data_IF_531126005660
#
_entry.id   IF_531126005660
#
_cell.length_a   1.000
_cell.length_b   1.000
_cell.length_c   1.000
_cell.angle_alpha   90.00
_cell.angle_beta   90.00
_cell.angle_gamma   90.00
#
_symmetry.space_group_name_H-M   'P 1'
#
loop_
_entity.id
_entity.type
_entity.pdbx_description
1 polymer ?
#
# COMPACT_ATOMS: atom_id res chain seq x y z
N UNK A 1 -43.35 -12.75 -20.46
CA UNK A 1 -42.29 -11.31 -20.02
C UNK A 1 -43.06 -11.41 -18.35
N UNK A 2 -41.99 -11.57 -17.82
CA UNK A 2 -41.92 -10.63 -16.34
C UNK A 2 -40.89 -10.09 -15.95
N UNK A 3 -41.11 -8.56 -15.69
CA UNK A 3 -40.30 -7.43 -15.78
C UNK A 3 -39.79 -7.43 -14.13
N UNK A 4 -38.70 -7.69 -13.98
CA UNK A 4 -37.72 -7.45 -12.91
C UNK A 4 -37.64 -6.25 -12.73
N UNK A 5 -38.11 -5.13 -11.69
CA UNK A 5 -38.50 -4.02 -11.67
C UNK A 5 -36.99 -3.67 -10.71
N UNK A 6 -36.19 -3.22 -11.56
CA UNK A 6 -34.84 -2.40 -10.91
C UNK A 6 -34.92 -1.41 -9.76
N UNK A 7 -35.45 -1.34 -8.44
CA UNK A 7 -35.53 -0.53 -7.32
C UNK A 7 -34.44 0.20 -7.37
N UNK A 8 -34.85 1.74 -7.75
CA UNK A 8 -33.71 2.89 -8.11
C UNK A 8 -32.96 2.99 -6.58
N UNK A 9 -31.73 3.38 -6.44
CA UNK A 9 -30.60 3.92 -5.26
C UNK A 9 -32.13 4.67 -4.99
N UNK A 10 -32.48 5.75 -5.31
CA UNK A 10 -33.65 6.36 -4.96
C UNK A 10 -34.62 6.05 -4.05
N UNK A 11 -35.06 4.83 -4.51
CA UNK A 11 -36.19 4.31 -3.32
C UNK A 11 -35.69 3.57 -2.59
N UNK A 12 -34.33 2.74 -2.68
CA UNK A 12 -33.70 2.20 -1.49
C UNK A 12 -33.47 3.15 -0.18
N UNK A 13 -33.12 4.59 -0.96
CA UNK A 13 -32.47 5.74 0.24
C UNK A 13 -34.01 6.18 0.49
N UNK A 14 -35.05 6.21 0.06
CA UNK A 14 -36.19 6.51 1.18
C UNK A 14 -36.75 5.48 1.95
N UNK A 15 -36.68 3.94 1.23
CA UNK A 15 -37.27 3.07 2.64
C UNK A 15 -35.88 2.96 3.58
N UNK A 16 -34.94 3.36 3.48
CA UNK A 16 -34.11 3.29 4.88
C UNK A 16 -34.13 4.41 5.42
N UNK A 17 -35.03 5.38 4.98
CA UNK A 17 -35.09 6.94 5.94
C UNK A 17 -36.31 6.71 6.63
N UNK A 18 -37.39 5.68 5.93
CA UNK A 18 -38.59 5.32 6.38
C UNK A 18 -38.89 4.55 7.70
N UNK A 19 -37.19 3.20 7.21
CA UNK A 19 -37.12 2.39 8.89
C UNK A 19 -36.29 2.63 9.68
N UNK A 20 -35.61 3.97 9.20
CA UNK A 20 -34.78 4.76 10.24
C UNK A 20 -35.62 6.12 10.92
N UNK A 21 -36.37 6.54 10.40
CA UNK A 21 -37.71 7.37 10.86
C UNK A 21 -38.80 6.79 11.87
N UNK A 22 -39.45 7.90 12.82
CA UNK A 22 -39.88 7.54 13.64
C UNK A 22 -41.46 6.62 12.86
N UNK A 23 -41.88 6.75 11.82
CA UNK A 23 -43.28 6.35 11.23
C UNK A 23 -43.34 4.77 11.24
N UNK A 24 -42.45 3.79 11.72
CA UNK A 24 -42.49 2.67 11.60
C UNK A 24 -42.60 2.32 12.92
N UNK A 25 -43.91 1.26 14.10
CA UNK A 25 -44.07 1.05 15.59
C UNK A 25 -43.36 -0.25 15.71
N UNK A 26 -42.99 -0.51 16.83
CA UNK A 26 -42.25 -2.14 17.18
C UNK A 26 -42.84 -3.05 16.71
N UNK A 27 -43.89 -3.63 16.32
CA UNK A 27 -44.61 -4.28 16.13
C UNK A 27 -44.54 -4.73 14.92
N UNK A 28 -44.41 -3.58 13.92
CA UNK A 28 -44.32 -3.41 12.73
C UNK A 28 -43.03 -3.82 12.04
N UNK A 29 -41.90 -3.32 12.56
CA UNK A 29 -40.49 -3.82 12.64
C UNK A 29 -40.11 -5.15 12.93
N UNK A 30 -40.81 -5.77 13.77
CA UNK A 30 -40.82 -7.16 14.73
C UNK A 30 -41.49 -7.72 13.42
N UNK A 31 -42.30 -8.18 12.79
CA UNK A 31 -42.88 -9.03 11.89
C UNK A 31 -41.95 -8.62 10.53
N UNK A 32 -41.35 -7.40 9.76
CA UNK A 32 -40.58 -7.40 9.12
C UNK A 32 -39.00 -8.12 9.55
N UNK A 33 -38.58 -7.95 10.66
CA UNK A 33 -37.41 -9.03 11.44
C UNK A 33 -37.79 -10.26 10.94
N UNK A 34 -38.83 -11.02 11.38
CA UNK A 34 -39.50 -12.08 11.47
C UNK A 34 -39.69 -12.67 9.85
N UNK A 35 -40.36 -11.56 8.92
CA UNK A 35 -40.64 -12.33 7.39
C UNK A 35 -39.29 -12.17 6.73
N UNK A 36 -38.15 -11.90 7.28
CA UNK A 36 -36.77 -11.72 6.70
C UNK A 36 -35.89 -12.27 7.53
N UNK A 37 -36.30 -13.31 8.37
CA UNK A 37 -36.07 -14.47 9.15
C UNK A 37 -34.83 -14.27 10.12
N UNK A 38 -34.59 -12.68 10.78
CA UNK A 38 -34.16 -11.94 11.55
C UNK A 38 -35.16 -12.26 13.06
N UNK A 39 -33.75 -12.35 14.02
CA UNK A 39 -34.75 -12.30 15.19
C UNK A 39 -35.62 -11.12 15.66
N UNK A 40 -37.12 -11.26 15.72
CA UNK A 40 -38.16 -10.57 15.85
C UNK A 40 -38.48 -9.61 17.07
N UNK A 41 -37.51 -10.37 18.15
CA UNK A 41 -37.59 -9.73 19.50
C UNK A 41 -36.89 -8.74 19.72
N UNK A 42 -37.17 -7.18 20.26
CA UNK A 42 -35.76 -6.58 20.62
C UNK A 42 -36.75 -4.86 21.10
N UNK A 43 -35.72 -4.17 21.36
CA UNK A 43 -36.23 -2.43 21.67
C UNK A 43 -36.31 -1.90 19.79
N UNK A 44 -37.35 -0.87 20.06
CA UNK A 44 -37.53 -0.50 18.73
C UNK A 44 -35.94 -0.15 17.65
N UNK A 45 -35.15 0.79 18.32
CA UNK A 45 -33.76 1.04 17.46
C UNK A 45 -33.22 -0.55 17.12
N UNK A 46 -33.18 -1.30 18.32
CA UNK A 46 -32.43 -2.87 17.52
C UNK A 46 -33.10 -3.28 16.70
N UNK A 47 -34.48 -3.86 16.44
CA UNK A 47 -35.11 -3.70 14.92
C UNK A 47 -35.05 -2.93 13.76
N UNK A 48 -34.71 -1.86 14.31
CA UNK A 48 -34.52 -0.81 12.65
C UNK A 48 -33.02 -1.23 12.50
N UNK A 49 -31.98 -1.74 13.62
CA UNK A 49 -30.47 -1.82 13.32
C UNK A 49 -30.48 -2.74 12.46
N UNK A 50 -31.44 -4.15 12.93
CA UNK A 50 -31.06 -5.26 12.17
C UNK A 50 -32.27 -5.49 10.75
N UNK A 51 -32.74 -4.31 10.67
CA UNK A 51 -33.41 -4.43 9.58
C UNK A 51 -32.86 -3.17 8.20
N UNK A 52 -32.42 -2.27 8.74
CA UNK A 52 -30.95 -1.42 8.30
C UNK A 52 -29.88 -2.30 7.38
N UNK A 53 -29.85 -3.24 8.03
CA UNK A 53 -28.65 -4.27 8.27
C UNK A 53 -28.86 -5.75 7.13
N UNK A 54 -30.36 -5.40 6.96
CA UNK A 54 -30.84 -6.31 5.60
C UNK A 54 -30.11 -5.77 4.24
N UNK A 55 -30.19 -4.56 4.09
CA UNK A 55 -30.24 -3.63 2.74
C UNK A 55 -28.97 -4.14 1.96
N UNK A 56 -29.28 -5.17 0.99
CA UNK A 56 -27.80 -5.38 -0.02
C UNK A 56 -27.44 -4.44 -0.51
N UNK A 57 -27.21 -2.90 -0.41
CA UNK A 57 -26.75 -1.64 -0.84
C UNK A 57 -26.46 -0.92 0.25
N UNK A 58 -26.92 -1.22 1.49
CA UNK A 58 -26.23 -0.26 2.79
C UNK A 58 -25.15 -0.43 2.95
N UNK A 59 -24.34 0.70 3.32
CA UNK A 59 -23.07 0.56 3.61
C UNK A 59 -23.20 0.55 5.36
N UNK A 60 -23.46 -0.54 5.88
CA UNK A 60 -23.12 -0.63 7.21
C UNK A 60 -23.82 -2.11 7.52
N UNK A 61 -23.99 -3.31 6.50
CA UNK A 61 -23.96 -4.64 6.87
C UNK A 61 -23.58 -4.88 8.14
N UNK A 62 -22.17 -4.99 8.42
CA UNK A 62 -21.40 -5.26 9.84
C UNK A 62 -21.21 -4.16 10.80
N UNK A 63 -21.37 -2.89 11.02
CA UNK A 63 -20.94 -1.90 11.42
C UNK A 63 -20.01 -0.81 11.00
N UNK A 64 -19.28 -1.53 10.17
CA UNK A 64 -18.25 -0.70 9.60
C UNK A 64 -18.05 -0.83 8.23
N UNK A 65 -17.22 -0.08 7.52
CA UNK A 65 -17.28 0.21 6.00
C UNK A 65 -15.43 -0.13 5.38
N UNK A 66 -14.98 -0.54 4.47
CA UNK A 66 -13.67 -0.38 4.21
C UNK A 66 -13.11 1.26 3.83
N UNK A 67 -12.11 1.88 3.85
CA UNK A 67 -11.48 2.87 2.94
C UNK A 67 -11.37 2.42 1.31
N UNK A 68 -12.26 3.45 0.70
CA UNK A 68 -11.94 3.42 -0.58
C UNK A 68 -10.86 3.03 -1.55
N UNK A 69 -10.85 2.68 -2.35
CA UNK A 69 -9.35 2.80 -3.39
C UNK A 69 -9.95 2.89 -4.86
N UNK A 70 -9.61 3.67 -5.58
CA UNK A 70 -9.69 4.09 -6.81
C UNK A 70 -9.43 2.47 -8.11
N UNK A 71 -9.15 1.77 -7.42
CA UNK A 71 -8.73 0.12 -8.27
C UNK A 71 -10.24 -0.88 -8.02
N UNK A 72 -10.51 -0.45 -7.24
CA UNK A 72 -12.09 -1.27 -7.03
C UNK A 72 -13.21 -0.17 -6.12
N UNK A 73 -14.54 -0.57 -6.68
CA UNK A 73 -15.67 -0.19 -5.95
C UNK A 73 -15.90 -1.33 -5.66
N UNK A 74 -16.65 -1.55 -4.10
CA UNK A 74 -17.36 -2.55 -2.95
C UNK A 74 -18.56 -2.50 -3.95
N UNK A 75 -19.17 -3.60 -4.78
CA UNK A 75 -20.73 -3.31 -4.86
C UNK A 75 -21.39 -4.25 -4.00
N UNK A 76 -21.15 -5.61 -3.32
CA UNK A 76 -21.93 -6.10 -2.51
C UNK A 76 -21.23 -7.21 -1.49
N UNK A 77 -21.95 -7.70 -0.64
CA UNK A 77 -20.69 -9.10 0.14
C UNK A 77 -22.03 -9.72 -0.75
N UNK A 78 -20.86 -11.08 -0.86
CA UNK A 78 -21.39 -12.19 -1.36
C UNK A 78 -20.96 -13.51 -0.12
N UNK A 79 -20.54 -13.25 0.76
CA UNK A 79 -20.84 -14.27 1.94
C UNK A 79 -21.39 -13.45 3.28
N UNK A 80 -21.46 -14.03 3.88
CA UNK A 80 -21.74 -13.54 5.45
C UNK A 80 -20.27 -12.94 5.99
N UNK A 81 -20.04 -12.44 7.22
CA UNK A 81 -18.93 -12.02 7.71
C UNK A 81 -18.61 -12.93 8.44
N UNK A 82 -17.30 -13.60 9.12
CA UNK A 82 -16.72 -14.49 9.91
C UNK A 82 -15.84 -13.60 10.71
N UNK A 83 -16.21 -13.82 12.29
CA UNK A 83 -15.23 -13.40 13.14
C UNK A 83 -14.20 -14.56 13.29
N UNK A 84 -13.28 -13.84 13.03
CA UNK A 84 -11.53 -15.17 13.31
C UNK A 84 -11.07 -14.58 14.74
N UNK A 85 -11.23 -15.14 15.75
CA UNK A 85 -10.91 -15.29 16.93
C UNK A 85 -10.17 -16.16 17.85
N UNK A 86 -9.60 -16.11 18.75
CA UNK A 86 -8.61 -17.09 19.45
C UNK A 86 -9.53 -18.15 20.03
N UNK A 87 -9.66 -19.52 20.03
CA UNK A 87 -10.47 -20.61 20.66
C UNK A 87 -9.08 -20.61 21.71
N UNK A 88 -9.91 -21.00 22.94
CA UNK A 88 -9.20 -21.08 24.47
C UNK A 88 -7.90 -22.21 24.27
N UNK A 89 -6.51 -21.62 24.23
CA UNK A 89 -5.46 -22.62 24.80
C UNK A 89 -5.21 -24.05 24.12
N UNK A 90 -6.05 -24.71 23.17
CA UNK A 90 -5.70 -25.40 22.57
C UNK A 90 -5.25 -25.65 21.22
N UNK A 91 -5.32 -24.77 20.43
CA UNK A 91 -5.40 -24.86 18.75
C UNK A 91 -4.65 -23.40 18.66
N UNK A 92 -2.87 -23.61 18.51
CA UNK A 92 -2.79 -22.32 17.73
C UNK A 92 -2.65 -21.87 16.43
N UNK A 93 -3.45 -22.72 15.74
CA UNK A 93 -3.87 -22.85 14.22
C UNK A 93 -5.29 -22.78 14.32
N UNK A 94 -6.26 -22.12 13.50
CA UNK A 94 -7.76 -22.32 13.31
C UNK A 94 -8.36 -22.00 12.15
N UNK A 95 -8.51 -22.76 11.81
CA UNK A 95 -9.70 -22.16 10.13
C UNK A 95 -11.32 -22.03 9.99
N UNK A 96 -11.37 -21.36 9.39
CA UNK A 96 -12.75 -20.15 9.06
C UNK A 96 -13.16 -20.93 7.91
N UNK A 97 -14.26 -21.15 7.68
CA UNK A 97 -14.62 -21.74 5.98
C UNK A 97 -15.98 -21.03 5.99
N UNK A 98 -16.10 -20.92 4.78
CA UNK A 98 -16.99 -19.97 3.99
C UNK A 98 -17.56 -20.81 2.48
N UNK A 99 -18.60 -21.23 2.16
CA UNK A 99 -19.54 -21.86 1.39
C UNK A 99 -19.78 -20.86 0.38
N UNK A 100 -19.22 -20.82 -0.52
CA UNK A 100 -19.86 -19.98 -1.70
C UNK A 100 -20.46 -20.56 -3.19
N UNK A 101 -21.95 -20.14 -3.47
CA UNK A 101 -22.53 -20.99 -4.23
C UNK A 101 -23.47 -19.80 -5.29
N UNK A 102 -22.83 -19.81 -6.34
CA UNK A 102 -23.43 -18.74 -7.40
C UNK A 102 -24.78 -18.45 -7.30
N UNK A 103 -25.48 -19.88 -7.29
CA UNK A 103 -27.26 -19.27 -7.35
C UNK A 103 -27.58 -19.01 -6.41
N UNK A 104 -26.78 -18.69 -4.95
CA UNK A 104 -26.97 -18.65 -3.64
C UNK A 104 -27.17 -16.30 -4.05
N UNK A 105 -26.38 -15.77 -4.87
CA UNK A 105 -25.99 -14.42 -5.51
C UNK A 105 -25.82 -14.36 -6.55
N UNK A 106 -27.06 -13.73 -7.07
CA UNK A 106 -27.55 -13.54 -8.25
C UNK A 106 -26.54 -12.92 -9.32
N UNK A 107 -26.85 -11.46 -8.54
CA UNK A 107 -25.20 -10.71 -8.78
C UNK A 107 -23.74 -11.01 -9.21
N UNK A 108 -23.62 -11.92 -8.50
CA UNK A 108 -22.09 -12.27 -8.34
C UNK A 108 -21.69 -13.17 -10.24
N UNK A 109 -22.93 -13.71 -10.98
CA UNK A 109 -23.06 -13.84 -11.46
C UNK A 109 -22.44 -12.91 -13.15
N UNK A 110 -22.14 -11.67 -12.81
CA UNK A 110 -21.85 -10.43 -13.50
C UNK A 110 -20.23 -11.05 -13.84
N UNK A 111 -19.43 -11.76 -12.72
CA UNK A 111 -17.99 -12.07 -12.79
C UNK A 111 -18.20 -13.23 -14.24
N UNK A 112 -18.67 -13.97 -14.88
CA UNK A 112 -18.84 -14.20 -15.97
C UNK A 112 -19.13 -13.76 -17.15
N UNK A 113 -19.96 -12.48 -16.77
CA UNK A 113 -20.45 -11.55 -18.25
C UNK A 113 -19.78 -10.74 -18.63
N UNK A 114 -18.62 -9.97 -17.05
CA UNK A 114 -17.87 -8.86 -17.10
C UNK A 114 -17.09 -8.69 -16.68
N UNK A 115 -15.53 -9.07 -17.45
CA UNK A 115 -13.94 -9.19 -16.95
C UNK A 115 -13.64 -8.06 -15.32
N UNK A 116 -14.48 -7.40 -15.82
CA UNK A 116 -13.94 -5.96 -14.89
C UNK A 116 -14.53 -6.49 -13.21
N UNK A 117 -15.42 -7.66 -13.15
CA UNK A 117 -16.43 -7.84 -11.59
C UNK A 117 -15.37 -8.79 -11.37
N UNK A 118 -14.90 -8.50 -10.11
CA UNK A 118 -14.25 -9.59 -9.09
C UNK A 118 -14.33 -10.15 -7.73
N UNK A 119 -14.51 -11.38 -7.57
CA UNK A 119 -15.25 -12.22 -5.84
C UNK A 119 -13.68 -11.97 -4.84
N UNK A 120 -13.31 -10.53 -4.18
CA UNK A 120 -12.20 -10.48 -3.74
C UNK A 120 -12.48 -10.80 -2.03
N UNK A 121 -11.58 -11.58 -0.90
CA UNK A 121 -11.63 -11.24 -0.09
C UNK A 121 -11.05 -9.95 0.65
N UNK A 122 -11.67 -9.83 1.78
CA UNK A 122 -11.34 -8.82 2.46
C UNK A 122 -11.36 -8.96 4.16
N UNK A 123 -9.95 -8.31 5.09
CA UNK A 123 -9.99 -8.50 6.51
C UNK A 123 -9.98 -7.59 7.22
N UNK A 124 -11.00 -6.98 8.73
CA UNK A 124 -10.52 -6.26 8.80
C UNK A 124 -9.81 -6.38 10.31
N UNK A 125 -9.25 -5.77 10.89
CA UNK A 125 -8.53 -5.75 12.05
C UNK A 125 -9.79 -5.40 13.31
N UNK A 126 -10.81 -4.68 13.49
CA UNK A 126 -11.69 -4.48 14.23
C UNK A 126 -13.10 -3.80 13.69
N UNK A 127 -13.91 -3.82 14.01
CA UNK A 127 -15.62 -4.14 13.27
C UNK A 127 -16.46 -2.45 13.46
N UNK A 128 -15.80 -1.35 13.94
CA UNK A 128 -16.14 -0.37 13.89
C UNK A 128 -15.27 0.62 12.79
N UNK A 129 -16.28 1.55 12.68
CA UNK A 129 -16.00 2.99 11.47
C UNK A 129 -15.10 2.75 10.18
N UNK A 130 -14.25 3.46 10.18
CA UNK A 130 -13.68 3.08 8.65
C UNK A 130 -12.47 2.33 8.61
N UNK A 131 -12.03 0.87 8.76
CA UNK A 131 -11.50 0.14 8.77
C UNK A 131 -10.33 -0.28 7.35
N UNK A 132 -8.82 -0.34 7.46
CA UNK A 132 -7.72 -0.57 6.54
C UNK A 132 -7.86 -2.41 6.25
N UNK A 133 -7.48 -2.62 5.29
CA UNK A 133 -7.59 -4.55 5.16
C UNK A 133 -6.59 -4.76 5.79
N UNK A 134 -6.34 -5.27 6.69
CA UNK A 134 -5.35 -6.29 7.40
C UNK A 134 -6.05 -7.54 7.59
N UNK A 135 -5.11 -8.62 7.43
CA UNK A 135 -5.30 -10.06 8.03
C UNK A 135 -4.58 -10.47 8.94
N UNK A 136 -4.62 -11.38 9.89
CA UNK A 136 -3.95 -12.27 10.88
C UNK A 136 -2.34 -12.26 10.43
N UNK A 137 -1.29 -11.98 10.80
CA UNK A 137 0.11 -11.73 10.53
C UNK A 137 0.45 -13.36 9.91
N UNK A 138 0.06 -14.62 10.93
CA UNK A 138 -0.32 -15.84 10.52
C UNK A 138 -1.49 -15.91 9.66
N UNK A 139 -1.13 -15.84 8.69
CA UNK A 139 -2.44 -16.20 7.52
C UNK A 139 -2.61 -17.37 6.59
N UNK A 140 -3.29 -17.61 5.77
CA UNK A 140 -3.29 -18.56 4.69
C UNK A 140 -4.47 -18.41 4.25
N UNK A 141 -4.79 -18.51 2.99
CA UNK A 141 -6.05 -18.67 2.46
C UNK A 141 -6.04 -19.71 1.07
N UNK A 142 -7.23 -20.68 0.87
CA UNK A 142 -7.33 -21.63 0.27
C UNK A 142 -8.48 -21.44 -0.65
N UNK A 143 -8.76 -21.54 -1.74
CA UNK A 143 -10.13 -22.10 -2.25
C UNK A 143 -10.58 -23.70 -2.99
N UNK A 144 -11.44 -24.15 -2.74
CA UNK A 144 -11.38 -25.34 -3.52
C UNK A 144 -9.91 -26.56 -3.03
N UNK A 145 -9.13 -26.24 -2.04
CA UNK A 145 -8.01 -27.07 -1.81
C UNK A 145 -7.16 -26.17 -2.10
N UNK A 146 -6.96 -25.63 -3.35
CA UNK A 146 -5.48 -24.83 -3.81
C UNK A 146 -5.08 -23.18 -2.92
N UNK A 147 -4.14 -23.41 -2.97
CA UNK A 147 -3.91 -22.52 -2.09
C UNK A 147 -3.38 -20.58 -3.09
N UNK A 148 -4.04 -20.03 -2.64
CA UNK A 148 -3.79 -18.14 -3.08
C UNK A 148 -2.81 -17.95 -2.49
N UNK A 149 -1.57 -17.93 -3.80
CA UNK A 149 -0.67 -16.95 -3.24
C UNK A 149 -0.91 -15.87 -3.27
N UNK A 150 -1.23 -14.90 -2.49
CA UNK A 150 -1.01 -13.51 -2.09
C UNK A 150 -0.26 -12.81 -0.57
N UNK A 151 -0.17 -11.41 -0.78
CA UNK A 151 0.53 -10.70 -0.01
C UNK A 151 -0.41 -10.05 1.46
N UNK A 152 -0.83 -11.18 2.07
CA UNK A 152 -1.31 -11.27 3.12
C UNK A 152 -1.02 -10.36 4.36
N UNK A 153 0.19 -9.31 4.33
CA UNK A 153 0.76 -8.27 5.12
C UNK A 153 1.28 -7.26 4.73
N UNK A 154 0.96 -6.73 3.49
CA UNK A 154 1.22 -5.49 2.79
C UNK A 154 2.58 -5.18 3.15
N UNK A 155 2.83 -4.02 3.33
CA UNK A 155 4.33 -3.18 3.49
C UNK A 155 4.82 -3.04 5.03
N UNK A 156 5.82 -3.36 5.68
CA UNK A 156 6.39 -3.71 6.41
C UNK A 156 6.33 -2.07 7.46
N UNK A 157 5.46 -2.11 8.31
CA UNK A 157 5.48 -0.69 9.10
C UNK A 157 4.42 -0.13 8.64
N UNK A 158 3.62 -0.30 7.31
CA UNK A 158 3.04 0.89 6.89
C UNK A 158 1.22 -0.03 7.10
N UNK A 159 0.38 0.45 7.95
CA UNK A 159 -1.13 -0.12 8.26
C UNK A 159 -1.62 0.11 6.87
N UNK A 160 -2.73 -0.43 6.19
CA UNK A 160 -3.75 0.54 5.42
C UNK A 160 -2.92 0.24 3.66
N UNK A 161 -1.75 -0.62 4.28
CA UNK A 161 -1.27 -1.04 2.83
C UNK A 161 -1.40 -2.13 2.19
N UNK A 162 -2.25 -3.27 2.55
CA UNK A 162 -2.38 -4.45 2.47
C UNK A 162 -3.77 -4.38 1.59
N UNK A 163 -3.72 -5.01 0.24
CA UNK A 163 -4.48 -5.37 -0.33
C UNK A 163 -5.69 -6.75 -0.27
N UNK A 164 -7.19 -6.22 -0.62
CA UNK A 164 -7.93 -7.41 -0.61
C UNK A 164 -7.65 -8.58 -1.44
N UNK A 165 -7.80 -9.72 -1.49
CA UNK A 165 -6.91 -10.88 -2.35
C UNK A 165 -8.16 -11.07 -3.33
N UNK A 166 -7.93 -11.11 -4.50
CA UNK A 166 -8.56 -11.68 -6.04
C UNK A 166 -8.74 -13.24 -5.70
N UNK A 167 -9.38 -13.87 -5.36
CA UNK A 167 -10.21 -15.28 -5.82
C UNK A 167 -10.88 -15.48 -6.71
N UNK A 168 -11.12 -14.44 -7.96
CA UNK A 168 -12.42 -15.01 -8.91
C UNK A 168 -11.47 -16.40 -9.79
N UNK A 169 -10.54 -16.46 -10.15
CA UNK A 169 -9.95 -17.40 -11.17
C UNK A 169 -9.64 -18.95 -10.42
N UNK A 170 -10.17 -18.62 -8.61
CA UNK A 170 -9.64 -20.05 -8.36
C UNK A 170 -11.05 -20.85 -7.54
N UNK A 171 -11.89 -19.71 -8.03
CA UNK A 171 -13.61 -20.09 -8.18
C UNK A 171 -14.17 -20.86 -9.27
N UNK A 172 -14.75 -22.10 -9.09
CA UNK A 172 -15.46 -23.25 -10.23
C UNK A 172 -17.19 -21.95 -10.60
N UNK A 173 -16.74 -21.28 -11.33
CA UNK A 173 -18.27 -20.29 -11.28
C UNK A 173 -18.93 -20.79 -12.34
N UNK A 174 -19.59 -22.21 -11.98
CA UNK A 174 -20.94 -22.91 -11.68
C UNK A 174 -21.58 -22.77 -11.48
N UNK A 175 -22.83 -22.86 -11.93
CA UNK A 175 -24.82 -22.03 -11.06
C UNK A 175 -25.00 -22.98 -9.79
N UNK A 176 -24.73 -23.87 -9.97
CA UNK A 176 -24.81 -24.87 -8.97
C UNK A 176 -23.91 -25.49 -8.19
N UNK A 177 -22.59 -25.27 -8.58
CA UNK A 177 -21.41 -25.55 -7.71
C UNK A 177 -21.12 -24.98 -6.06
N UNK A 178 -20.98 -25.69 -5.34
CA UNK A 178 -21.01 -25.27 -3.99
C UNK A 178 -19.06 -24.54 -4.03
N UNK A 179 -18.03 -23.68 -4.34
CA UNK A 179 -17.32 -23.36 -4.00
C UNK A 179 -16.77 -23.03 -2.40
N UNK A 180 -15.34 -23.88 -2.11
CA UNK A 180 -15.21 -24.13 -0.63
C UNK A 180 -13.68 -22.66 0.08
N UNK A 181 -13.96 -21.92 0.32
CA UNK A 181 -13.07 -20.77 0.72
C UNK A 181 -12.48 -20.95 2.13
N UNK A 182 -11.43 -21.50 2.56
CA UNK A 182 -10.78 -21.66 3.48
C UNK A 182 -9.95 -20.60 3.89
N UNK A 183 -9.95 -19.97 5.09
CA UNK A 183 -9.34 -19.23 5.50
C UNK A 183 -8.61 -19.97 6.66
N UNK A 184 -7.10 -19.92 7.17
CA UNK A 184 -6.43 -20.17 8.28
C UNK A 184 -5.67 -19.38 8.67
N UNK A 185 -5.83 -19.37 10.18
CA UNK A 185 -4.92 -17.89 10.99
C UNK A 185 -4.35 -18.58 11.99
N UNK A 186 -3.09 -18.06 12.72
CA UNK A 186 -3.03 -18.00 13.59
C UNK A 186 -2.72 -16.75 14.59
N UNK A 187 -3.67 -16.59 15.37
CA UNK A 187 -3.31 -15.14 16.54
C UNK A 187 -2.30 -14.94 17.34
N UNK A 188 -1.38 -13.84 17.21
CA UNK A 188 -0.23 -13.85 18.39
C UNK A 188 -1.10 -12.94 19.33
N UNK A 189 -1.38 -13.42 20.36
CA UNK A 189 -1.46 -12.23 21.54
C UNK A 189 -0.28 -11.61 21.54
N UNK A 190 -0.62 -10.26 21.46
CA UNK A 190 0.59 -9.02 21.82
C UNK A 190 -0.08 -9.18 23.07
N UNK A 191 1.32 -9.38 23.78
CA UNK A 191 1.58 -9.26 25.28
C UNK A 191 1.98 -7.78 25.47
N UNK A 192 0.69 -7.01 25.39
CA UNK A 192 0.44 -5.16 26.27
C UNK A 192 0.93 -5.94 27.94
N UNK A 193 1.64 -5.51 28.11
CA UNK A 193 2.19 -5.62 29.54
C UNK A 193 1.07 -4.98 31.17
N UNK A 194 0.02 -4.17 30.14
CA UNK A 194 -0.77 -3.80 31.18
C UNK A 194 -1.98 -4.08 31.12
N UNK A 195 -2.91 -5.43 32.03
CA UNK A 195 -3.98 -5.71 32.32
C UNK A 195 -4.96 -6.65 31.05
N UNK A 196 -4.93 -7.71 30.31
CA UNK A 196 -6.50 -8.33 30.31
C UNK A 196 -6.82 -7.93 28.97
N UNK A 197 -6.06 -7.73 27.92
CA UNK A 197 -5.82 -7.18 25.93
C UNK A 197 -6.42 -8.72 26.24
N UNK A 198 -7.92 -8.13 24.85
CA UNK A 198 -8.79 -9.62 24.68
C UNK A 198 -7.94 -10.11 23.55
N UNK A 199 -8.48 -11.00 23.53
CA UNK A 199 -7.73 -11.82 22.10
C UNK A 199 -8.34 -11.13 20.47
N UNK A 200 -7.18 -10.84 20.37
CA UNK A 200 -7.07 -9.75 18.72
C UNK A 200 -8.28 -10.33 17.78
N UNK A 201 -9.23 -9.81 17.41
CA UNK A 201 -10.29 -10.16 16.49
C UNK A 201 -9.91 -9.77 15.54
N UNK A 202 -10.25 -10.23 13.64
CA UNK A 202 -10.39 -9.72 12.93
C UNK A 202 -11.48 -10.64 12.25
N UNK A 203 -12.06 -9.50 11.19
CA UNK A 203 -13.65 -9.62 10.40
C UNK A 203 -12.97 -10.08 8.79
N UNK A 204 -13.52 -11.28 8.74
CA UNK A 204 -13.35 -11.41 7.13
C UNK A 204 -14.63 -11.90 6.65
N UNK A 205 -14.69 -11.16 5.24
CA UNK A 205 -15.77 -11.33 4.09
C UNK A 205 -15.14 -11.50 2.76
N UNK A 206 -16.03 -11.91 2.25
CA UNK A 206 -15.75 -11.85 0.24
C UNK A 206 -17.16 -11.11 0.00
N UNK A 207 -16.46 -10.46 -0.85
CA UNK A 207 -17.31 -9.19 -1.65
C UNK A 207 -16.92 -9.14 -3.24
N UNK A 208 -18.30 -8.95 -3.51
CA UNK A 208 -18.09 -8.81 -5.13
C UNK A 208 -17.90 -7.20 -5.33
N UNK A 209 -16.66 -6.77 -6.05
CA UNK A 209 -15.79 -5.99 -6.51
C UNK A 209 -15.64 -5.27 -8.14
N UNK A 210 -16.44 -4.10 -8.54
CA UNK A 210 -15.93 -3.75 -9.20
C UNK A 210 -14.33 -2.91 -9.87
N UNK A 211 -13.67 -3.55 -10.45
CA UNK A 211 -12.14 -2.86 -10.71
C UNK A 211 -11.98 -2.14 -12.02
N UNK A 212 -11.42 -1.19 -11.37
CA UNK A 212 -11.00 0.05 -12.50
C UNK A 212 -9.29 -0.09 -12.64
N UNK A 213 -9.24 -0.11 -13.63
CA UNK A 213 -7.52 -0.57 -15.01
C UNK A 213 -6.57 0.93 -14.52
N UNK A 214 -5.45 0.37 -14.26
CA UNK A 214 -4.83 1.62 -14.30
C UNK A 214 -4.76 2.45 -15.84
N UNK A 215 -4.94 2.20 -16.56
CA UNK A 215 -5.06 2.87 -18.10
C UNK A 215 -6.65 3.82 -17.92
N UNK A 216 -7.61 3.08 -17.16
CA UNK A 216 -8.63 3.85 -17.20
C UNK A 216 -8.50 5.16 -15.75
N UNK A 217 -7.71 4.85 -14.62
CA UNK A 217 -7.53 5.69 -13.82
C UNK A 217 -6.73 6.82 -14.30
N UNK A 218 -5.49 6.44 -15.22
CA UNK A 218 -5.19 7.31 -15.82
C UNK A 218 -5.60 8.34 -17.28
N UNK A 219 -6.76 7.80 -17.48
CA UNK A 219 -7.53 8.60 -18.29
C UNK A 219 -8.57 9.90 -17.40
N UNK A 220 -8.87 9.00 -16.06
CA UNK A 220 -9.81 9.87 -15.54
C UNK A 220 -8.63 10.77 -14.77
N UNK A 221 -7.64 10.85 -14.07
CA UNK A 221 -6.74 11.59 -14.05
C UNK A 221 -6.33 12.70 -15.36
N UNK A 222 -5.98 12.81 -16.52
CA UNK A 222 -6.16 13.47 -17.69
C UNK A 222 -7.30 14.55 -18.11
N UNK A 223 -8.57 13.76 -17.69
CA UNK A 223 -9.73 14.27 -17.70
C UNK A 223 -10.76 15.17 -17.02
N UNK A 224 -9.64 15.24 -15.99
CA UNK A 224 -10.37 16.02 -14.36
C UNK A 224 -9.57 17.68 -14.44
N UNK A 225 -9.59 18.10 -13.28
CA UNK A 225 -8.69 19.71 -12.79
C UNK A 225 -7.21 19.51 -12.91
N UNK A 226 -6.83 19.98 -13.58
CA UNK A 226 -5.33 20.13 -14.25
C UNK A 226 -4.48 21.25 -13.41
N UNK A 227 -3.34 20.59 -12.62
CA UNK A 227 -2.34 22.28 -12.66
C UNK A 227 -2.36 23.16 -14.06
N UNK A 228 -2.56 24.50 -14.51
CA UNK A 228 -2.87 25.26 -15.67
C UNK A 228 -1.12 25.65 -15.71
N UNK A 229 -1.15 25.93 -17.28
CA UNK A 229 0.61 26.57 -17.48
C UNK A 229 0.68 28.13 -16.78
N UNK A 230 -0.60 28.81 -16.89
CA UNK A 230 -0.63 30.07 -15.87
C UNK A 230 -0.67 29.99 -14.65
N UNK A 231 -0.78 28.73 -13.83
CA UNK A 231 -0.70 28.62 -12.71
C UNK A 231 0.54 28.42 -11.74
N UNK A 232 0.81 27.57 -12.76
CA UNK A 232 2.58 27.10 -12.78
C UNK A 232 3.61 28.46 -12.98
N UNK A 233 3.01 29.31 -13.90
CA UNK A 233 3.77 30.72 -14.32
C UNK A 233 3.75 31.74 -13.32
N UNK A 234 2.39 31.77 -12.86
CA UNK A 234 2.05 33.28 -11.52
C UNK A 234 3.05 32.30 -10.10
N UNK A 235 3.32 31.01 -10.07
CA UNK A 235 3.97 30.78 -8.79
C UNK A 235 5.12 30.52 -8.51
N UNK A 236 5.80 30.30 -9.92
CA UNK A 236 7.45 30.92 -10.82
C UNK A 236 7.14 32.60 -10.41
N UNK A 237 6.84 32.96 -11.15
CA UNK A 237 6.90 34.53 -10.75
C UNK A 237 6.72 35.16 -9.28
N UNK A 238 6.16 34.41 -8.48
CA UNK A 238 5.69 35.01 -7.03
C UNK A 238 6.96 34.73 -6.37
N UNK A 239 7.50 33.43 -6.69
CA UNK A 239 9.33 33.10 -6.00
C UNK A 239 10.16 34.28 -6.25
N UNK A 240 10.25 34.62 -7.83
CA UNK A 240 10.96 34.97 -8.56
C UNK A 240 10.86 36.36 -8.06
N UNK A 241 9.94 37.00 -7.46
CA UNK A 241 9.47 38.51 -7.12
C UNK A 241 9.78 38.33 -5.18
N UNK A 242 9.97 37.63 -4.55
CA UNK A 242 10.36 37.27 -2.96
C UNK A 242 11.14 37.95 -3.04
N UNK A 243 12.11 38.90 -1.93
CA UNK A 243 13.09 39.85 -1.99
C UNK A 243 14.03 39.13 -1.34
N UNK A 244 13.53 37.87 -0.69
CA UNK A 244 14.68 37.06 0.25
C UNK A 244 15.19 35.82 -0.35
N UNK A 245 14.53 35.62 -1.98
CA UNK A 245 15.02 34.84 -2.69
C UNK A 245 15.74 35.24 -3.70
N UNK A 246 17.04 34.34 -3.55
CA UNK A 246 17.39 35.03 -5.26
C UNK A 246 17.34 34.04 -6.05
N UNK A 247 16.36 33.40 -6.94
CA UNK A 247 15.61 33.08 -7.75
C UNK A 247 16.45 32.56 -9.20
N UNK A 248 17.11 31.70 -9.17
CA UNK A 248 18.07 31.12 -10.25
C UNK A 248 17.32 30.50 -10.95
N UNK A 249 18.06 30.16 -12.48
CA UNK A 249 17.33 28.99 -13.10
C UNK A 249 17.79 27.70 -13.06
N UNK A 250 16.34 26.73 -13.20
CA UNK A 250 16.57 25.48 -12.53
C UNK A 250 16.27 24.24 -13.83
N UNK A 251 17.22 22.86 -13.60
CA UNK A 251 17.08 22.41 -14.69
C UNK A 251 15.84 21.55 -14.25
N UNK A 252 14.58 20.73 -15.36
CA UNK A 252 13.78 19.95 -15.24
C UNK A 252 14.07 18.73 -15.78
N UNK A 253 14.06 17.91 -15.14
CA UNK A 253 14.29 16.20 -16.19
C UNK A 253 12.63 16.11 -16.82
N UNK A 254 12.56 15.54 -17.98
CA UNK A 254 11.48 15.35 -18.71
C UNK A 254 11.20 13.59 -18.16
N UNK A 255 12.32 13.14 -17.60
CA UNK A 255 12.20 11.94 -17.16
C UNK A 255 11.14 11.88 -15.78
N UNK A 256 10.62 10.21 -15.79
CA UNK A 256 10.25 10.01 -14.58
C UNK A 256 10.61 9.28 -13.71
N UNK A 257 10.96 9.81 -12.35
CA UNK A 257 11.58 9.98 -11.16
C UNK A 257 11.27 8.12 -10.32
N UNK A 258 10.28 7.20 -11.33
CA UNK A 258 10.04 6.32 -10.84
C UNK A 258 10.53 4.71 -11.74
N UNK A 259 10.02 5.84 -13.36
CA UNK A 259 10.14 4.35 -13.90
C UNK A 259 11.47 4.60 -15.04
N UNK A 260 12.28 5.72 -14.46
CA UNK A 260 13.63 6.53 -15.49
C UNK A 260 13.38 6.61 -16.89
N UNK A 261 11.89 6.52 -17.18
CA UNK A 261 11.43 6.73 -18.92
C UNK A 261 10.96 8.04 -19.13
N UNK A 262 10.68 8.71 -20.50
CA UNK A 262 10.28 10.25 -20.67
C UNK A 262 8.95 10.18 -19.71
N UNK A 263 8.38 11.22 -19.52
CA UNK A 263 6.86 11.52 -18.94
C UNK A 263 5.88 11.24 -19.97
N UNK A 264 5.20 10.37 -19.88
CA UNK A 264 3.66 10.52 -21.27
C UNK A 264 2.95 11.25 -20.69
N UNK A 265 2.52 10.95 -19.08
CA UNK A 265 1.55 11.73 -18.36
C UNK A 265 1.38 12.50 -17.11
N UNK A 266 2.52 13.34 -17.04
CA UNK A 266 3.48 14.03 -16.18
C UNK A 266 2.26 14.64 -15.05
N UNK A 267 2.36 13.95 -14.03
CA UNK A 267 1.31 14.19 -12.97
C UNK A 267 2.66 14.57 -11.75
N UNK A 268 1.58 15.54 -10.88
CA UNK A 268 1.63 15.82 -9.02
C UNK A 268 0.59 16.14 -8.27
N UNK A 269 0.63 16.07 -7.00
CA UNK A 269 -0.51 16.61 -6.32
C UNK A 269 -0.80 17.62 -6.06
N UNK A 270 -1.82 18.42 -6.27
CA UNK A 270 -2.23 19.73 -6.15
C UNK A 270 -1.65 20.23 -5.07
N UNK A 271 -0.75 19.91 -4.10
CA UNK A 271 -0.18 19.66 -2.93
C UNK A 271 1.17 20.16 -3.10
N UNK A 272 1.52 19.63 -4.29
CA UNK A 272 3.08 19.67 -4.53
C UNK A 272 4.10 20.68 -4.85
N UNK A 273 5.15 21.42 -4.49
CA UNK A 273 5.58 22.67 -4.35
C UNK A 273 6.56 22.19 -4.81
N UNK A 274 7.08 21.14 -5.78
CA UNK A 274 8.33 21.26 -6.70
C UNK A 274 7.46 21.41 -8.07
N UNK A 275 8.42 21.58 -9.12
CA UNK A 275 7.77 21.36 -10.47
C UNK A 275 8.18 20.18 -11.07
N UNK A 276 9.64 19.77 -10.60
CA UNK A 276 9.13 18.34 -10.73
C UNK A 276 8.04 17.21 -11.04
N UNK A 277 7.79 16.66 -12.33
CA UNK A 277 6.33 15.62 -12.35
C UNK A 277 6.82 14.25 -12.44
N UNK A 278 5.95 13.27 -11.85
CA UNK A 278 5.95 11.80 -11.90
C UNK A 278 5.05 11.19 -13.04
N UNK A 279 5.45 10.10 -13.76
CA UNK A 279 4.38 9.35 -14.73
C UNK A 279 3.10 8.91 -14.20
N UNK A 280 1.64 9.45 -14.34
CA UNK A 280 0.25 8.62 -14.33
C UNK A 280 0.76 7.71 -13.65
N UNK A 281 0.97 6.81 -14.97
CA UNK A 281 0.32 5.32 -15.15
C UNK A 281 1.38 4.51 -14.13
N UNK A 282 3.10 5.12 -14.22
CA UNK A 282 3.85 4.15 -13.26
C UNK A 282 3.56 4.81 -11.44
N UNK A 283 3.31 6.11 -11.52
CA UNK A 283 2.75 6.14 -9.82
C UNK A 283 1.53 5.11 -9.56
N UNK A 284 0.39 4.83 -10.57
CA UNK A 284 -0.59 4.22 -10.39
C UNK A 284 -0.34 2.71 -10.24
N UNK A 285 0.79 2.07 -10.93
CA UNK A 285 1.04 0.59 -11.01
C UNK A 285 2.28 0.91 -9.30
N UNK A 286 2.63 1.68 -8.83
CA UNK A 286 3.25 1.73 -7.76
C UNK A 286 2.34 1.60 -6.60
N UNK A 287 1.04 2.60 -6.53
CA UNK A 287 0.03 2.34 -5.41
C UNK A 287 -0.71 1.18 -5.54
N UNK A 288 -0.88 0.31 -6.55
CA UNK A 288 -1.22 -0.70 -6.92
C UNK A 288 -0.75 -1.86 -6.09
N UNK A 289 0.10 -2.10 -5.89
CA UNK A 289 1.09 -2.95 -5.23
C UNK A 289 0.92 -2.78 -3.97
N UNK A 290 1.09 -1.75 -3.20
CA UNK A 290 1.27 -1.23 -2.23
C UNK A 290 1.09 0.51 -1.68
N UNK A 291 -0.52 0.70 -1.22
CA UNK A 291 -0.70 1.58 -1.15
C UNK A 291 -0.03 2.48 -0.45
N UNK A 292 0.40 3.97 -0.74
CA UNK A 292 1.20 4.65 -0.07
C UNK A 292 0.56 6.48 0.11
N UNK A 293 -0.03 6.46 -0.68
CA UNK A 293 -0.33 7.72 -1.56
C UNK A 293 0.32 9.36 -0.95
N UNK A 294 1.67 9.00 -0.64
CA UNK A 294 2.50 9.77 -0.98
C UNK A 294 3.42 10.42 -2.04
N UNK A 295 3.90 11.65 -2.36
CA UNK A 295 4.49 11.20 -3.93
C UNK A 295 5.91 11.85 -3.50
N UNK A 296 6.41 10.91 -4.65
CA UNK A 296 7.90 9.89 -4.55
C UNK A 296 8.81 11.43 -4.41
N UNK A 297 8.77 12.33 -4.74
CA UNK A 297 9.42 13.25 -5.14
C UNK A 297 9.57 14.01 -3.30
N UNK A 298 8.24 14.70 -2.82
CA UNK A 298 8.29 15.33 -1.47
C UNK A 298 7.87 14.68 -0.42
N UNK A 299 7.46 13.46 -0.37
CA UNK A 299 6.76 12.49 0.64
C UNK A 299 5.64 13.33 1.33
N UNK A 300 4.99 14.78 0.82
CA UNK A 300 3.61 15.33 0.97
C UNK A 300 2.54 14.47 0.37
N UNK A 301 1.24 13.93 1.24
CA UNK A 301 0.34 13.38 0.79
C UNK A 301 0.17 13.61 -1.22
N UNK A 302 -0.78 12.84 -1.57
CA UNK A 302 -0.84 12.65 -3.06
C UNK A 302 -1.73 11.19 -3.26
N UNK A 303 -3.07 11.69 -2.38
CA UNK A 303 -4.32 10.39 -2.61
C UNK A 303 -4.61 10.52 -4.08
N UNK A 304 -5.39 9.73 -4.83
CA UNK A 304 -5.54 9.94 -6.40
C UNK A 304 -6.68 11.25 -6.35
N UNK A 305 -7.20 11.67 -6.19
CA UNK A 305 -8.18 12.64 -5.86
C UNK A 305 -7.36 14.26 -6.05
N UNK A 306 -6.34 13.90 -5.45
CA UNK A 306 -5.48 15.72 -5.78
C UNK A 306 -4.15 15.05 -6.28
N UNK A 307 -4.27 13.79 -7.38
CA UNK A 307 -3.17 14.16 -8.05
C UNK A 307 -3.99 15.05 -9.05
N UNK A 308 -3.22 15.72 -10.20
CA UNK A 308 -3.25 16.50 -11.36
C UNK A 308 -2.41 16.18 -12.64
N UNK A 309 -3.02 16.28 -13.69
CA UNK A 309 -1.93 16.48 -14.94
C UNK A 309 -1.54 17.95 -14.78
N UNK A 310 -0.28 18.18 -15.27
CA UNK A 310 0.72 19.37 -14.79
C UNK A 310 0.64 19.99 -16.08
N UNK A 311 0.16 20.99 -16.83
CA UNK A 311 -0.33 21.65 -17.47
C UNK A 311 1.03 22.42 -18.63
N UNK A 312 1.91 22.87 -17.83
CA UNK A 312 2.97 23.47 -17.83
C UNK A 312 4.14 22.27 -18.14
N UNK A 313 4.34 21.00 -17.67
CA UNK A 313 5.37 20.42 -18.18
C UNK A 313 4.79 19.44 -19.35
N UNK A 314 2.92 19.52 -19.33
CA UNK A 314 3.19 18.72 -20.78
C UNK A 314 3.01 19.77 -21.61
N UNK A 315 2.97 20.79 -22.28
CA UNK A 315 3.13 22.00 -23.04
C UNK A 315 4.46 21.83 -23.08
N UNK A 316 5.79 21.70 -22.30
CA UNK A 316 7.10 21.29 -22.77
C UNK A 316 7.31 19.81 -23.28
N UNK A 317 6.60 19.05 -22.98
CA UNK A 317 7.00 17.17 -23.36
C UNK A 317 6.28 17.42 -25.10
N UNK A 318 5.09 18.31 -25.55
CA UNK A 318 4.82 18.22 -26.56
C UNK A 318 5.52 19.37 -27.31
N UNK A 319 6.07 20.32 -27.41
CA UNK A 319 7.38 21.17 -27.76
C UNK A 319 8.65 20.71 -27.61
N UNK A 320 8.47 19.47 -27.25
CA UNK A 320 10.23 19.10 -27.08
C UNK A 320 10.54 17.65 -28.21
N UNK A 321 11.58 17.22 -28.17
CA UNK A 321 11.63 16.02 -29.09
C UNK A 321 12.04 14.81 -28.02
N UNK A 322 11.76 13.39 -28.07
CA UNK A 322 11.23 12.72 -27.74
C UNK A 322 13.03 11.99 -26.85
N UNK A 323 13.96 12.87 -27.79
CA UNK A 323 15.24 12.44 -27.22
C UNK A 323 15.81 13.39 -26.17
N UNK A 324 15.08 14.34 -25.52
CA UNK A 324 15.31 15.76 -25.02
C UNK A 324 14.95 15.46 -23.38
N UNK A 325 16.36 15.07 -22.76
CA UNK A 325 16.00 14.67 -21.40
C UNK A 325 16.00 15.65 -20.28
N UNK A 326 15.89 17.01 -20.27
CA UNK A 326 15.87 18.17 -19.92
C UNK A 326 15.68 19.38 -20.51
N UNK A 327 15.28 20.54 -19.30
CA UNK A 327 15.08 21.98 -20.22
C UNK A 327 15.27 22.64 -18.83
N UNK A 328 15.89 24.21 -19.04
CA UNK A 328 16.19 24.88 -18.06
C UNK A 328 15.30 25.68 -18.20
N UNK A 329 14.64 25.82 -17.14
CA UNK A 329 13.71 26.80 -16.54
C UNK A 329 13.91 28.17 -16.10
N UNK A 330 13.74 29.42 -16.56
CA UNK A 330 13.83 30.32 -15.91
C UNK A 330 13.13 31.11 -14.63
N UNK A 331 13.34 31.84 -13.80
CA UNK A 331 12.14 32.45 -12.98
C UNK A 331 11.04 32.66 -13.11
N UNK A 332 10.92 33.89 -14.22
CA UNK A 332 9.62 34.13 -15.12
C UNK A 332 8.92 33.24 -15.67
N UNK A 333 9.69 31.66 -15.93
CA UNK A 333 8.56 30.51 -16.15
C UNK A 333 8.80 30.24 -18.13
N UNK A 334 9.94 30.97 -18.19
CA UNK A 334 10.00 30.96 -19.60
C UNK A 334 11.11 29.62 -19.96
N UNK A 335 11.20 28.66 -20.32
CA UNK A 335 12.19 27.25 -20.77
C UNK A 335 12.69 27.46 -21.95
N UNK A 336 13.91 26.57 -21.96
CA UNK A 336 14.37 26.83 -23.26
C UNK A 336 15.27 25.17 -23.10
N UNK A 337 15.49 24.92 -24.28
CA UNK A 337 16.32 23.34 -24.47
C UNK A 337 17.55 23.41 -24.23
N UNK A 338 18.35 24.59 -24.88
CA UNK A 338 19.56 25.42 -24.57
C UNK A 338 20.57 24.63 -23.54
N UNK A 339 21.50 24.15 -23.68
CA UNK A 339 22.51 24.71 -21.98
C UNK A 339 22.63 26.35 -21.82
N UNK A 340 22.53 26.44 -20.37
CA UNK A 340 22.98 27.96 -20.53
C UNK A 340 24.21 27.96 -21.30
N UNK A 341 24.32 29.20 -21.99
CA UNK A 341 25.01 30.13 -22.57
C UNK A 341 25.72 30.77 -21.20
N UNK A 342 26.87 31.24 -20.89
CA UNK A 342 27.55 31.73 -20.44
C UNK A 342 27.89 33.17 -21.02
N UNK A 343 26.92 34.53 -20.78
CA UNK A 343 26.86 35.76 -21.35
C UNK A 343 28.20 36.20 -21.17
N UNK A 344 28.38 35.95 -22.83
CA UNK A 344 29.92 36.49 -23.20
C UNK A 344 29.15 38.17 -23.11
N UNK A 345 30.20 38.93 -22.20
CA UNK A 345 29.74 40.27 -22.04
C UNK A 345 30.85 41.09 -23.42
N UNK A 346 29.71 41.33 -24.05
CA UNK A 346 29.69 42.06 -25.50
C UNK A 346 29.96 43.49 -25.09
N UNK A 347 31.43 43.15 -25.27
CA UNK A 347 32.27 45.18 -25.05
C UNK A 347 31.88 45.96 -26.21
N UNK A 348 30.76 47.58 -25.92
CA UNK A 348 30.66 48.27 -27.00
C UNK A 348 32.32 48.43 -27.53
N UNK A 349 32.21 49.56 -28.40
CA UNK A 349 33.49 50.24 -29.27
C UNK A 349 34.30 49.20 -30.10
N UNK A 350 34.80 48.93 -31.19
CA UNK A 350 34.52 50.34 -32.44
C UNK A 350 35.65 51.02 -32.76
N UNK A 351 35.84 50.12 -33.96
CA UNK A 351 36.40 51.05 -34.99
C UNK A 351 36.20 50.75 -36.53
N UNK A 352 36.22 51.50 -37.05
CA UNK A 352 35.89 51.09 -38.58
C UNK A 352 37.69 51.16 -39.36
N UNK A 353 37.75 50.23 -40.32
CA UNK A 353 38.55 50.55 -41.51
C UNK A 353 37.36 49.58 -42.35
N UNK A 354 37.52 50.45 -43.75
CA UNK A 354 37.25 49.81 -44.72
C UNK A 354 38.55 49.65 -45.97
N UNK A 355 38.50 48.50 -46.42
CA UNK A 355 39.05 48.20 -48.11
C UNK A 355 38.69 47.09 -48.72
N UNK A 356 39.31 47.17 -49.66
CA UNK A 356 38.55 46.33 -50.59
C UNK A 356 39.29 45.01 -51.15
N UNK A 357 39.05 44.16 -52.04
CA UNK A 357 39.65 43.62 -53.59
C UNK A 357 40.29 42.03 -53.28
N UNK A 358 39.05 41.55 -53.24
CA UNK A 358 39.32 40.75 -54.85
C UNK A 358 39.71 39.01 -54.66
N UNK A 359 39.16 37.86 -55.47
CA UNK A 359 40.26 36.84 -56.21
C UNK A 359 40.71 35.72 -55.40
N UNK A 360 40.30 34.44 -55.96
CA UNK A 360 40.31 33.34 -55.60
C UNK A 360 41.74 33.57 -56.42
N UNK A 361 42.40 32.35 -55.68
CA UNK A 361 42.82 31.18 -55.88
C UNK A 361 42.97 29.66 -54.98
N UNK A 362 43.40 28.30 -55.78
CA UNK A 362 43.30 27.15 -54.89
C UNK A 362 44.15 26.91 -54.26
N UNK A 363 44.29 26.06 -52.95
CA UNK A 363 45.67 25.04 -52.62
C UNK A 363 45.10 23.76 -52.50
N UNK A 364 46.08 23.19 -52.40
CA UNK A 364 45.70 21.85 -52.40
C UNK A 364 45.93 20.66 -51.60
N UNK A 365 45.89 19.08 -51.60
CA UNK A 365 46.72 18.70 -50.81
C UNK A 365 46.77 18.04 -49.01
N UNK A 366 45.52 17.49 -48.74
CA UNK A 366 45.52 16.38 -48.16
C UNK A 366 46.70 16.13 -46.44
N UNK A 367 45.73 15.24 -45.90
CA UNK A 367 46.67 14.69 -44.58
C UNK A 367 46.85 15.02 -43.09
N UNK A 368 45.77 14.16 -42.02
CA UNK A 368 46.19 14.15 -40.67
C UNK A 368 47.07 14.94 -40.02
N UNK A 369 46.71 15.44 -38.49
CA UNK A 369 47.24 15.38 -37.46
C UNK A 369 46.74 14.82 -36.09
N UNK A 370 48.07 14.23 -35.43
CA UNK A 370 47.89 13.33 -34.44
C UNK A 370 47.90 14.15 -33.22
N UNK A 371 47.25 13.00 -31.98
CA UNK A 371 46.84 14.14 -30.65
C UNK A 371 48.40 14.43 -29.80
N UNK A 372 48.42 15.28 -29.76
CA UNK A 372 49.74 15.18 -28.92
C UNK A 372 49.34 16.47 -27.40
N UNK A 373 49.75 16.44 -26.03
CA UNK A 373 49.10 16.67 -24.76
C UNK A 373 49.72 18.22 -24.06
N UNK A 374 49.05 18.87 -23.54
CA UNK A 374 49.18 19.70 -22.25
C UNK A 374 50.19 20.76 -22.36
N UNK A 375 50.25 21.72 -21.82
CA UNK A 375 50.45 22.36 -20.10
C UNK A 375 49.69 23.78 -20.45
N UNK A 376 49.16 24.41 -18.77
CA UNK A 376 49.74 24.64 -18.03
C UNK A 376 48.22 24.90 -17.06
N UNK A 377 48.27 24.44 -15.39
CA UNK A 377 47.11 25.02 -14.41
C UNK A 377 47.23 26.25 -14.13
N UNK A 378 46.54 26.48 -13.05
CA UNK A 378 45.57 26.18 -12.35
C UNK A 378 45.31 26.35 -10.56
N UNK A 379 44.26 26.13 -10.26
CA UNK A 379 43.87 26.20 -8.53
C UNK A 379 42.83 25.05 -8.34
N UNK A 380 43.19 24.77 -7.35
CA UNK A 380 42.13 23.97 -6.40
C UNK A 380 41.37 24.82 -5.13
N UNK A 381 39.87 24.73 -4.30
CA UNK A 381 39.88 24.52 -3.04
C UNK A 381 40.09 23.05 -2.82
N UNK A 382 39.99 22.49 -1.63
CA UNK A 382 40.07 21.06 -1.38
C UNK A 382 39.21 20.57 -0.27
N UNK A 383 38.75 19.54 -0.01
CA UNK A 383 38.10 18.58 1.67
C UNK A 383 38.95 17.61 1.55
N UNK A 384 39.18 17.82 3.08
CA UNK A 384 40.02 16.66 3.80
C UNK A 384 39.66 15.56 3.63
N UNK A 385 40.61 14.57 3.74
CA UNK A 385 40.95 12.87 4.24
C UNK A 385 40.93 12.57 5.15
N UNK A 386 40.56 11.84 5.59
CA UNK A 386 41.08 10.84 6.38
C UNK A 386 41.06 9.29 5.78
N UNK A 387 42.06 8.02 6.35
CA UNK A 387 42.61 6.98 5.51
C UNK A 387 42.17 5.60 6.11
N UNK A 388 41.94 4.47 5.47
CA UNK A 388 42.14 3.59 5.87
C UNK A 388 42.79 2.81 4.79
N UNK A 389 43.39 1.32 4.65
CA UNK A 389 45.01 1.00 4.41
C UNK A 389 43.69 -0.40 3.66
N UNK A 390 44.98 -1.17 2.89
CA UNK A 390 44.64 -1.93 1.66
C UNK A 390 44.49 -3.23 2.34
N UNK A 391 43.36 -4.03 1.71
CA UNK A 391 43.42 -5.44 2.17
C UNK A 391 42.31 -6.28 1.53
N UNK A 392 42.36 -7.35 0.47
CA UNK A 392 43.02 -8.16 -0.31
C UNK A 392 42.89 -9.80 -0.88
N UNK A 393 41.88 -9.30 -1.53
CA UNK A 393 41.18 -10.64 -2.50
C UNK A 393 41.98 -11.38 -2.90
N UNK A 394 41.53 -12.84 -3.06
CA UNK A 394 41.89 -13.68 -4.42
C UNK A 394 40.64 -14.46 -4.57
N UNK A 395 40.17 -14.39 -5.71
CA UNK A 395 38.96 -15.41 -6.40
C UNK A 395 39.61 -16.65 -7.14
N UNK A 396 39.16 -17.46 -7.62
CA UNK A 396 39.51 -18.51 -8.70
C UNK A 396 38.18 -19.38 -9.03
N UNK A 397 38.10 -19.85 -10.66
CA UNK A 397 36.98 -20.44 -11.07
C UNK A 397 37.39 -21.46 -11.81
N UNK A 398 36.68 -22.50 -12.02
CA UNK A 398 36.14 -23.61 -12.92
C UNK A 398 37.11 -25.16 -12.92
N UNK A 399 36.56 -26.18 -12.65
CA UNK A 399 36.28 -27.15 -13.82
C UNK A 399 35.58 -27.75 -13.64
N UNK A 400 35.87 -29.01 -14.30
CA UNK A 400 34.44 -30.20 -14.76
C UNK A 400 34.39 -31.42 -13.96
N UNK A 401 33.27 -32.04 -13.91
CA UNK A 401 32.90 -33.62 -13.31
C UNK A 401 31.75 -33.67 -13.25
N UNK A 402 32.02 -35.14 -13.55
CA UNK A 402 30.54 -36.11 -13.42
C UNK A 402 30.26 -37.13 -12.44
N UNK A 403 28.45 -36.98 -12.15
CA UNK A 403 27.68 -38.41 -11.72
C UNK A 403 28.31 -39.37 -10.46
N UNK A 404 27.32 -39.79 -9.83
CA UNK A 404 26.69 -40.84 -9.07
C UNK A 404 26.70 -40.27 -7.91
N UNK A 405 25.62 -41.36 -7.05
CA UNK A 405 25.28 -41.57 -6.12
C UNK A 405 25.62 -42.53 -5.12
N UNK A 406 26.11 -42.26 -3.88
CA UNK A 406 25.29 -43.64 -2.79
C UNK A 406 24.85 -43.28 -1.52
N UNK A 407 24.54 -43.66 -0.52
CA UNK A 407 23.77 -44.01 0.73
C UNK A 407 25.06 -43.40 2.24
N UNK A 408 24.29 -43.39 3.12
CA UNK A 408 24.72 -43.14 4.43
C UNK A 408 24.75 -41.51 5.15
N UNK A 409 24.31 -41.32 6.12
CA UNK A 409 24.30 -41.94 7.52
C UNK A 409 24.79 -41.24 8.53
N UNK A 410 23.97 -40.61 9.48
CA UNK A 410 24.62 -40.57 10.65
C UNK A 410 25.69 -39.92 11.17
N UNK A 411 25.70 -38.92 12.53
CA UNK A 411 26.64 -38.57 13.80
C UNK A 411 26.52 -37.18 13.65
N UNK A 412 26.06 -36.12 13.78
CA UNK A 412 26.40 -35.43 14.74
C UNK A 412 27.99 -34.70 14.99
N UNK A 413 28.52 -33.48 14.82
CA UNK A 413 29.39 -32.58 15.18
C UNK A 413 28.34 -31.07 15.27
N UNK A 414 28.78 -30.32 16.64
CA UNK A 414 28.46 -29.57 16.74
C UNK A 414 29.23 -28.09 16.03
N UNK A 415 28.59 -27.25 15.13
CA UNK A 415 28.98 -26.15 14.87
C UNK A 415 29.25 -25.15 15.83
N UNK A 416 29.84 -23.85 16.17
CA UNK A 416 29.71 -22.99 17.00
C UNK A 416 29.09 -22.30 16.56
N UNK A 417 28.09 -21.33 17.53
CA UNK A 417 27.11 -20.19 16.81
C UNK A 417 28.02 -18.83 16.66
N UNK A 418 28.09 -18.08 15.92
CA UNK A 418 28.54 -16.97 15.59
C UNK A 418 28.57 -15.41 16.73
N UNK A 419 29.34 -14.80 16.81
CA UNK A 419 29.22 -14.21 17.77
C UNK A 419 28.78 -12.76 17.36
N UNK A 420 27.88 -12.47 18.07
CA UNK A 420 27.04 -10.77 17.15
C UNK A 420 27.80 -9.64 18.42
N UNK A 421 28.71 -8.77 17.37
CA UNK A 421 29.15 -7.59 18.27
C UNK A 421 27.85 -6.72 18.54
N UNK A 422 27.81 -6.47 19.42
CA UNK A 422 27.20 -5.46 19.63
C UNK A 422 27.98 -3.68 19.97
N UNK A 423 27.41 -2.85 19.18
CA UNK A 423 27.95 -1.62 19.16
C UNK A 423 27.76 -0.59 19.77
N UNK A 424 26.35 -0.82 21.20
CA UNK A 424 25.61 0.10 21.87
C UNK A 424 25.12 -0.15 23.14
N UNK A 425 26.72 0.48 24.01
CA UNK A 425 26.42 1.18 25.41
C UNK A 425 27.64 1.75 26.24
N UNK A 426 27.42 2.43 26.86
CA UNK A 426 28.52 2.99 27.77
C UNK A 426 27.80 3.54 28.75
N UNK A 427 28.24 3.97 29.65
CA UNK A 427 27.73 3.99 31.34
C UNK A 427 27.03 2.83 32.07
N UNK A 428 27.40 2.08 32.74
CA UNK A 428 27.66 2.30 34.55
C UNK A 428 26.02 2.51 34.71
N UNK A 429 25.36 2.06 35.58
CA UNK A 429 26.47 1.27 37.14
C UNK A 429 25.46 0.11 37.45
N UNK A 430 26.52 -0.30 38.59
CA UNK A 430 25.89 -1.12 39.86
C UNK A 430 25.31 -2.95 39.80
N UNK A 431 26.31 -3.26 40.45
CA UNK A 431 26.13 -5.20 40.97
C UNK A 431 25.80 -6.70 40.76
N UNK A 432 26.46 -7.44 41.36
CA UNK A 432 26.18 -8.34 40.88
C UNK A 432 25.39 -9.28 41.35
N UNK A 433 23.89 -10.03 40.50
CA UNK A 433 23.52 -11.33 41.46
C UNK A 433 23.72 -11.99 41.00
N UNK A 434 23.97 -13.03 41.52
CA UNK A 434 24.20 -14.24 41.62
C UNK A 434 23.23 -15.17 41.46
N UNK A 435 23.23 -16.44 40.65
CA UNK A 435 22.39 -17.46 40.14
C UNK A 435 22.44 -18.63 40.68
N UNK A 436 21.04 -18.78 41.06
CA UNK A 436 21.39 -20.13 42.01
C UNK A 436 21.01 -21.37 41.13
N UNK A 437 21.78 -22.51 41.77
CA UNK A 437 22.42 -23.73 40.91
C UNK A 437 21.22 -24.34 40.46
N UNK A 438 21.24 -25.08 39.60
CA UNK A 438 20.13 -26.25 39.09
C UNK A 438 20.17 -27.79 39.40
N UNK A 439 19.40 -27.71 40.46
CA UNK A 439 19.33 -29.15 40.71
C UNK A 439 18.67 -30.01 39.74
N UNK A 440 19.14 -31.21 39.62
CA UNK A 440 18.72 -32.53 38.98
C UNK A 440 17.30 -33.06 39.70
N UNK A 441 16.82 -33.88 38.40
CA UNK A 441 15.25 -34.36 38.75
C UNK A 441 16.24 -35.79 38.93
N UNK A 442 15.84 -35.85 40.34
CA UNK A 442 15.38 -37.26 40.57
C UNK A 442 14.25 -38.18 40.83
N UNK A 443 13.83 -39.10 40.39
CA UNK A 443 12.17 -39.94 41.09
C UNK A 443 12.48 -41.28 42.07
N UNK A 444 11.68 -41.17 42.57
CA UNK A 444 11.40 -42.32 43.42
C UNK A 444 9.61 -42.73 43.67
N UNK A 445 9.60 -43.74 43.80
CA UNK A 445 7.82 -43.96 43.95
C UNK A 445 7.79 -44.04 45.37
N UNK A 446 6.22 -43.57 46.00
CA UNK A 446 5.17 -44.66 47.00
C UNK A 446 3.68 -43.63 47.39
N UNK A 447 2.76 -44.93 46.69
CA UNK A 447 1.99 -45.43 47.71
C UNK A 447 1.43 -43.93 48.65
N UNK A 448 -0.36 -44.69 48.78
CA UNK A 448 -1.29 -44.29 49.46
C UNK A 448 -1.50 -42.62 49.90
N UNK A 449 -2.28 -42.67 50.20
CA UNK A 449 -4.09 -42.87 50.06
C UNK A 449 -5.46 -42.48 50.93
N UNK A 450 -6.48 -42.74 50.25
CA UNK A 450 -7.72 -42.66 51.20
C UNK A 450 -8.04 -41.36 51.99
N UNK A 451 -9.14 -41.07 52.02
CA UNK A 451 -10.61 -40.07 52.87
C UNK A 451 -9.71 -38.67 53.96
N UNK A 452 -10.75 -37.69 54.12
CA UNK A 452 -12.39 -38.03 53.79
C UNK A 452 -12.42 -36.19 54.66
N UNK A 453 -14.05 -36.38 54.50
CA UNK A 453 -14.95 -35.64 55.11
C UNK A 453 -14.67 -33.71 54.95
N UNK A 454 -16.15 -33.19 54.57
CA UNK A 454 -17.18 -32.12 54.25
C UNK A 454 -17.70 -31.60 56.33
N UNK A 455 -17.92 -30.33 56.27
CA UNK A 455 -18.59 -29.32 55.71
C UNK A 455 -18.74 -28.50 56.48
N UNK A 456 -19.37 -27.20 56.46
CA UNK A 456 -19.97 -25.74 57.29
C UNK A 456 -18.78 -24.65 57.56
N UNK A 457 -19.47 -23.59 58.01
CA UNK A 457 -20.82 -22.72 57.55
C UNK A 457 -20.26 -21.52 57.04
N UNK A 458 -21.31 -20.92 57.22
CA UNK A 458 -21.94 -19.32 56.82
C UNK A 458 -20.93 -18.57 57.56
N UNK A 459 -20.93 -17.04 57.58
CA UNK A 459 -22.00 -16.17 57.30
C UNK A 459 -21.79 -14.75 56.39
N UNK A 460 -22.46 -13.68 55.84
CA UNK A 460 -22.01 -12.37 55.58
C UNK A 460 -23.07 -11.92 56.38
N UNK A 461 -22.50 -10.58 56.81
CA UNK A 461 -23.62 -9.22 57.14
C UNK A 461 -23.75 -7.80 55.98
N UNK A 462 -25.02 -7.70 55.84
CA UNK A 462 -25.06 -6.31 55.36
C UNK A 462 -25.41 -5.64 56.91
N UNK A 463 -25.20 -4.29 56.37
CA UNK A 463 -25.49 -3.53 55.43
C UNK A 463 -25.36 -1.88 55.58
N UNK A 464 -24.99 -0.68 55.11
CA UNK A 464 -25.82 0.40 55.13
C UNK A 464 -25.84 1.05 53.99
N UNK A 465 -26.53 2.30 53.97
CA UNK A 465 -27.04 3.46 52.98
C UNK A 465 -28.03 4.48 53.92
N UNK A 466 -27.55 6.12 53.62
CA UNK A 466 -28.19 6.43 51.85
C UNK A 466 -26.71 6.29 51.39
#
# INVERSE_FOLDING_TARGET
MASSSLIQRNDVSALLRQVQGNSLFNRQLSTVCQVNGLKSTGVKAELQRRIVNLSPYGSGTYGFSFKPSPFYTIEVPVSGLRTCEGKSMAQHRNSVTIPLKLSHCPIAQRCIDDKSYRIMVFCASDNSGVQDVAFPHQSELRVNGDEIKANLRGLKNKPGSTRPVDITNALRLKRDYMNNIEFTYALTTKVSFIFLSPLQKYYLIVNLCKVTTVPDLVATIASRSKITEESVIRDLNKIAQDPDVVATSQVLSLKCPLSYMRLEVPCRSVRCTHLQCFDATSYLQLQEQGPQWLCPICNKPAPFEQLAVDGYVKAILEKTPKSLETVTIEPNGKWSSKPPREETLSRPNGAQLEDDDDADDDDDDDDDVEVSEIIIGGRRPATPKHLTPYTGTPGSAGHEGSATRPRGSSHSVKRPAPAVIDLTLSSDDEEPIQRPSKRQHTGASSYRGSSSNLPFLSESPSNYTP
#
